data_IF_698800836540
#
_entry.id   IF_698800836540
#
_cell.length_a   1.000
_cell.length_b   1.000
_cell.length_c   1.000
_cell.angle_alpha   90.00
_cell.angle_beta   90.00
_cell.angle_gamma   90.00
#
_symmetry.space_group_name_H-M   'P 1'
#
loop_
_entity.id
_entity.type
_entity.pdbx_description
1 polymer ?
#
# COMPACT_ATOMS: atom_id res chain seq x y z
N UNK A 1 -11.34 -32.84 48.17
CA UNK A 1 -10.60 -31.32 48.07
C UNK A 1 -9.88 -31.38 46.73
N UNK A 2 -10.31 -31.88 45.71
CA UNK A 2 -9.27 -32.10 44.55
C UNK A 2 -10.04 -30.88 43.46
N UNK A 3 -11.45 -30.15 43.85
CA UNK A 3 -12.11 -29.59 42.74
C UNK A 3 -11.55 -27.91 42.18
N UNK A 4 -11.56 -27.71 44.17
CA UNK A 4 -10.80 -25.98 44.32
C UNK A 4 -10.20 -25.72 43.64
N UNK A 5 -8.74 -26.71 43.90
CA UNK A 5 -7.74 -26.59 43.46
C UNK A 5 -7.64 -26.12 41.96
N UNK A 6 -7.78 -27.37 41.22
CA UNK A 6 -8.24 -27.43 39.88
C UNK A 6 -8.85 -26.12 38.98
N UNK A 7 -9.79 -25.59 39.82
CA UNK A 7 -10.30 -24.28 39.36
C UNK A 7 -9.52 -23.03 39.41
N UNK A 8 -8.79 -22.88 40.90
CA UNK A 8 -7.61 -22.01 41.03
C UNK A 8 -6.76 -21.89 39.99
N UNK A 9 -6.62 -23.01 39.60
CA UNK A 9 -4.83 -23.37 38.72
C UNK A 9 -5.20 -23.04 37.23
N UNK A 10 -6.28 -22.86 36.83
CA UNK A 10 -7.10 -22.64 35.56
C UNK A 10 -7.40 -21.09 35.70
N UNK A 11 -7.82 -20.43 36.57
CA UNK A 11 -7.97 -19.28 36.71
C UNK A 11 -6.83 -18.29 37.03
N UNK A 12 -5.82 -18.75 37.98
CA UNK A 12 -4.63 -18.03 37.61
C UNK A 12 -3.47 -18.28 35.98
N UNK A 13 -3.67 -19.53 35.41
CA UNK A 13 -3.25 -20.07 33.97
C UNK A 13 -3.85 -19.26 33.18
N UNK A 14 -5.27 -19.08 33.15
CA UNK A 14 -5.63 -18.28 32.28
C UNK A 14 -5.40 -16.34 32.12
N UNK A 15 -5.73 -16.14 34.00
CA UNK A 15 -4.80 -14.80 33.73
C UNK A 15 -3.23 -14.36 33.52
N UNK A 16 -2.73 -14.99 33.68
CA UNK A 16 -1.34 -15.21 33.46
C UNK A 16 -0.74 -15.32 32.10
N UNK A 17 -2.15 -16.10 30.95
CA UNK A 17 -1.82 -16.00 29.66
C UNK A 17 -3.00 -14.99 29.08
N UNK A 18 -4.11 -13.97 29.77
CA UNK A 18 -4.42 -13.15 29.08
C UNK A 18 -3.26 -11.60 29.71
N UNK A 19 -2.54 -11.45 30.74
CA UNK A 19 -1.41 -10.77 30.72
C UNK A 19 -0.25 -10.81 30.30
N UNK A 20 -0.09 -11.94 30.00
CA UNK A 20 1.46 -11.78 28.61
C UNK A 20 1.07 -11.47 27.30
N UNK A 21 -0.55 -11.95 27.13
CA UNK A 21 -0.60 -10.96 25.51
C UNK A 21 -0.87 -9.96 25.70
N UNK A 22 -0.55 -8.99 26.60
CA UNK A 22 -0.85 -7.33 26.66
C UNK A 22 0.85 -6.91 26.89
N UNK A 23 1.72 -7.51 27.29
CA UNK A 23 2.90 -7.56 28.19
C UNK A 23 3.79 -7.37 26.70
N UNK A 24 3.73 -8.03 25.69
CA UNK A 24 4.59 -8.18 24.27
C UNK A 24 4.44 -7.01 23.50
N UNK A 25 3.08 -5.96 23.46
CA UNK A 25 3.10 -4.88 22.78
C UNK A 25 4.26 -3.68 23.12
N UNK A 26 5.75 -3.79 22.19
CA UNK A 26 6.94 -2.83 22.51
C UNK A 26 6.08 -1.45 22.38
N UNK A 27 6.83 -0.63 22.36
CA UNK A 27 6.57 0.85 22.58
C UNK A 27 5.96 1.51 21.15
N UNK A 28 5.24 2.80 21.06
CA UNK A 28 4.47 2.90 19.22
C UNK A 28 5.87 2.68 18.81
N UNK A 29 7.22 3.63 18.96
CA UNK A 29 8.10 3.75 18.20
C UNK A 29 8.76 2.29 17.54
N UNK A 30 8.86 1.64 18.46
CA UNK A 30 9.38 -0.11 18.18
C UNK A 30 7.89 -0.77 17.08
N UNK A 31 6.95 -0.51 17.76
CA UNK A 31 5.69 -0.98 16.48
C UNK A 31 6.32 -0.64 15.43
N UNK A 32 6.06 1.16 15.21
CA UNK A 32 6.25 1.91 13.84
C UNK A 32 7.38 1.34 13.27
N UNK A 33 8.79 1.30 14.16
CA UNK A 33 10.29 1.17 13.48
C UNK A 33 9.96 -0.09 12.91
N UNK A 34 9.18 -1.52 14.20
CA UNK A 34 9.02 -3.03 13.20
C UNK A 34 8.29 -2.70 12.16
N UNK A 35 7.32 -2.01 11.70
CA UNK A 35 6.67 -1.83 10.23
C UNK A 35 7.61 -1.67 9.39
N UNK A 36 7.97 -0.24 9.61
CA UNK A 36 8.91 0.13 8.75
C UNK A 36 9.74 -0.77 7.85
N UNK A 37 10.60 -1.66 8.71
CA UNK A 37 11.32 -2.25 8.59
C UNK A 37 11.12 -3.48 7.77
N UNK A 38 9.81 -4.00 8.16
CA UNK A 38 9.50 -4.73 7.63
C UNK A 38 8.49 -4.39 5.87
N UNK A 39 8.51 -3.37 6.28
CA UNK A 39 8.02 -3.33 4.77
C UNK A 39 9.29 -2.75 3.50
N UNK A 40 10.04 -2.13 4.18
CA UNK A 40 11.14 -2.08 3.59
C UNK A 40 12.02 -3.37 3.30
N UNK A 41 12.28 -4.39 3.86
CA UNK A 41 12.99 -5.66 3.75
C UNK A 41 11.90 -6.24 2.57
N UNK A 42 10.79 -6.35 2.43
CA UNK A 42 9.97 -6.37 1.08
C UNK A 42 10.80 -5.54 0.09
N UNK A 43 10.67 -4.35 0.41
CA UNK A 43 10.85 -3.82 -0.74
C UNK A 43 11.88 -3.88 -1.49
N UNK A 44 13.41 -4.51 -0.97
CA UNK A 44 14.50 -4.45 -1.56
C UNK A 44 14.06 -5.76 -2.07
N UNK A 45 14.16 -6.74 -1.26
CA UNK A 45 13.52 -8.07 -2.06
C UNK A 45 12.75 -7.87 -3.05
N UNK A 46 11.83 -6.84 -3.53
CA UNK A 46 11.51 -7.25 -4.73
C UNK A 46 12.10 -6.23 -5.67
N UNK A 47 12.82 -5.18 -5.49
CA UNK A 47 14.35 -4.98 -6.36
C UNK A 47 15.26 -5.98 -6.94
N UNK A 48 15.63 -6.66 -5.87
CA UNK A 48 16.20 -7.96 -6.70
C UNK A 48 15.50 -9.05 -7.51
N UNK A 49 14.11 -8.70 -7.86
CA UNK A 49 13.44 -9.81 -8.11
C UNK A 49 13.97 -9.81 -9.82
N UNK A 50 14.30 -10.47 -10.83
CA UNK A 50 13.87 -10.39 -12.40
C UNK A 50 12.68 -10.48 -12.72
N UNK A 51 12.43 -9.17 -13.78
CA UNK A 51 11.04 -9.08 -14.35
C UNK A 51 11.40 -10.60 -15.68
N UNK A 52 9.90 -11.10 -16.16
CA UNK A 52 10.29 -11.91 -17.52
C UNK A 52 10.41 -10.96 -17.97
N UNK A 53 10.58 -11.25 -19.39
CA UNK A 53 11.26 -10.61 -20.99
C UNK A 53 10.03 -10.00 -21.44
N UNK A 54 8.77 -10.75 -21.14
CA UNK A 54 7.91 -10.43 -21.32
C UNK A 54 6.50 -9.32 -20.58
N UNK A 55 7.69 -9.12 -19.50
CA UNK A 55 6.75 -8.55 -18.53
C UNK A 55 5.45 -8.67 -17.90
N UNK A 56 5.68 -9.99 -17.59
CA UNK A 56 4.19 -11.08 -17.37
C UNK A 56 3.15 -11.25 -18.22
N UNK A 57 3.30 -11.39 -19.27
CA UNK A 57 2.00 -11.13 -20.86
C UNK A 57 1.85 -9.89 -20.63
N UNK A 58 2.36 -8.81 -20.10
CA UNK A 58 1.85 -7.30 -20.55
C UNK A 58 2.84 -6.32 -21.37
N UNK A 59 3.74 -6.58 -21.68
CA UNK A 59 4.37 -6.16 -22.74
C UNK A 59 3.93 -5.23 -23.48
N UNK A 60 3.44 -5.85 -24.69
CA UNK A 60 2.88 -5.39 -25.81
C UNK A 60 1.44 -5.03 -25.20
N UNK A 61 0.46 -4.73 -24.34
CA UNK A 61 -0.70 -4.79 -24.17
C UNK A 61 -0.66 -3.56 -23.24
N UNK A 62 -0.63 -4.19 -21.70
CA UNK A 62 -1.18 -3.47 -20.20
C UNK A 62 -0.26 -2.42 -20.97
N UNK A 63 1.00 -2.50 -20.80
CA UNK A 63 2.24 -1.80 -21.05
C UNK A 63 2.45 -1.23 -22.52
N UNK A 64 1.95 -1.28 -23.09
CA UNK A 64 2.12 -1.10 -24.48
C UNK A 64 0.76 -0.08 -24.73
N UNK A 65 -0.23 0.28 -23.87
CA UNK A 65 -1.19 1.40 -24.29
C UNK A 65 -0.94 2.18 -24.70
N UNK A 66 -1.08 2.71 -26.38
CA UNK A 66 -0.70 4.09 -26.91
C UNK A 66 -1.55 4.99 -26.84
N UNK A 67 -1.77 5.54 -25.31
CA UNK A 67 -2.73 6.73 -25.40
C UNK A 67 -2.33 8.47 -25.00
N UNK A 68 -2.35 8.87 -26.54
CA UNK A 68 -1.84 10.87 -26.13
C UNK A 68 -2.14 11.07 -25.32
N UNK A 69 -3.22 10.93 -24.88
CA UNK A 69 -3.94 11.49 -23.58
C UNK A 69 -2.96 11.92 -22.04
N UNK A 70 -1.99 11.31 -21.23
CA UNK A 70 -1.78 11.01 -19.73
C UNK A 70 -0.15 10.68 -19.72
N UNK A 71 0.58 10.79 -19.00
CA UNK A 71 1.82 10.40 -18.73
C UNK A 71 2.60 9.27 -18.43
N UNK A 72 1.57 8.52 -18.63
CA UNK A 72 2.31 6.52 -18.98
C UNK A 72 2.93 6.02 -19.99
N UNK A 73 2.99 7.42 -20.46
CA UNK A 73 4.12 6.79 -22.18
C UNK A 73 4.83 5.55 -22.34
N UNK A 74 4.77 4.12 -22.71
CA UNK A 74 5.10 3.01 -23.07
C UNK A 74 6.03 2.91 -21.91
N UNK A 75 5.24 2.23 -20.76
CA UNK A 75 5.54 1.53 -19.83
C UNK A 75 6.60 -0.04 -20.39
N UNK A 76 6.73 -0.55 -21.22
CA UNK A 76 7.12 -1.07 -22.11
C UNK A 76 8.46 -1.27 -21.92
N UNK A 77 9.03 0.17 -22.01
CA UNK A 77 10.25 0.49 -22.24
C UNK A 77 11.10 0.63 -20.85
N UNK A 78 12.82 -0.16 -21.22
CA UNK A 78 13.73 -0.32 -19.84
C UNK A 78 13.55 0.93 -19.30
N UNK A 79 13.36 2.32 -19.88
CA UNK A 79 13.24 3.18 -18.89
C UNK A 79 12.37 3.22 -17.76
N UNK A 80 11.09 2.71 -17.70
CA UNK A 80 10.20 2.47 -17.16
C UNK A 80 9.49 1.20 -16.25
N UNK A 81 11.51 0.83 -16.18
CA UNK A 81 11.10 -0.48 -15.33
C UNK A 81 10.91 -0.32 -14.17
N UNK A 82 10.86 0.94 -13.38
CA UNK A 82 11.38 1.42 -12.08
C UNK A 82 9.72 1.23 -11.94
N UNK A 83 8.83 2.02 -12.83
CA UNK A 83 7.10 2.20 -12.44
C UNK A 83 6.07 0.65 -12.85
N UNK A 84 7.00 -0.09 -13.90
CA UNK A 84 6.81 -1.89 -13.51
C UNK A 84 6.79 -1.97 -12.30
N UNK A 85 7.84 -2.21 -11.64
CA UNK A 85 8.17 -2.69 -10.03
C UNK A 85 6.94 -2.26 -9.13
N UNK A 86 7.11 -0.97 -9.29
CA UNK A 86 6.42 -0.34 -8.08
C UNK A 86 4.74 -1.20 -8.17
N UNK A 87 3.96 -0.97 -10.13
CA UNK A 87 3.04 -2.07 -9.48
C UNK A 87 3.12 -3.25 -9.36
N UNK A 88 4.07 -4.05 -9.80
CA UNK A 88 4.24 -5.29 -9.44
C UNK A 88 4.10 -5.37 -7.67
N UNK A 89 5.14 -4.58 -7.17
CA UNK A 89 5.16 -4.06 -5.55
C UNK A 89 3.63 -4.36 -4.93
N UNK A 90 2.95 -3.01 -5.29
CA UNK A 90 1.62 -3.04 -4.98
C UNK A 90 0.36 -4.37 -5.19
N UNK A 91 1.36 -5.54 -5.80
CA UNK A 91 0.49 -6.60 -6.04
C UNK A 91 1.23 -7.39 -4.76
N UNK A 92 2.10 -7.05 -3.87
CA UNK A 92 3.24 -7.82 -3.29
C UNK A 92 4.35 -8.95 -3.89
N UNK A 93 4.39 -8.58 -5.27
CA UNK A 93 5.47 -9.00 -6.18
C UNK A 93 4.69 -10.46 -6.74
N UNK A 94 3.48 -10.62 -6.19
CA UNK A 94 3.19 -12.54 -6.47
C UNK A 94 2.68 -12.63 -7.97
N UNK A 95 3.39 -13.29 -8.48
CA UNK A 95 3.74 -13.61 -9.77
C UNK A 95 2.53 -14.02 -10.57
N UNK A 96 1.54 -15.19 -10.10
CA UNK A 96 1.05 -15.57 -9.85
C UNK A 96 -0.78 -14.37 -10.23
N UNK A 97 -0.51 -13.38 -9.27
CA UNK A 97 -1.26 -12.49 -9.16
C UNK A 97 -1.27 -11.53 -10.09
N UNK A 98 0.00 -11.37 -10.56
CA UNK A 98 0.63 -10.52 -11.58
C UNK A 98 0.25 -10.91 -12.97
N UNK A 99 0.30 -12.44 -13.04
CA UNK A 99 -0.19 -12.26 -14.57
C UNK A 99 -1.12 -12.92 -14.63
N UNK A 100 -2.09 -13.61 -13.76
CA UNK A 100 -3.52 -13.65 -13.87
C UNK A 100 -4.07 -11.91 -14.21
N UNK A 101 -3.98 -11.83 -13.31
CA UNK A 101 -3.96 -9.78 -13.79
C UNK A 101 -4.41 -9.00 -14.97
N UNK A 102 -2.68 -9.90 -15.25
CA UNK A 102 -2.47 -8.93 -16.51
C UNK A 102 -2.83 -9.44 -17.43
N UNK A 103 -3.37 -10.94 -17.56
CA UNK A 103 -4.29 -11.55 -18.53
C UNK A 103 -5.39 -10.94 -18.90
N UNK A 104 -6.02 -10.43 -17.53
CA UNK A 104 -7.33 -9.83 -17.64
C UNK A 104 -7.47 -8.93 -18.37
N UNK A 105 -6.90 -7.95 -18.02
CA UNK A 105 -6.52 -6.43 -18.52
C UNK A 105 -6.17 -6.32 -20.15
N UNK A 106 -5.06 -7.62 -20.42
CA UNK A 106 -5.17 -8.09 -21.92
C UNK A 106 -6.29 -8.25 -22.32
N UNK A 107 -6.97 -9.22 -22.24
CA UNK A 107 -8.32 -9.44 -22.82
C UNK A 107 -9.14 -7.44 -22.95
N UNK A 108 -9.69 -6.97 -22.15
CA UNK A 108 -10.19 -5.63 -22.47
C UNK A 108 -8.81 -4.53 -23.12
N UNK A 109 -7.86 -4.78 -23.25
CA UNK A 109 -6.92 -4.44 -24.29
C UNK A 109 -7.32 -4.59 -25.77
N UNK A 110 -7.27 -6.13 -25.92
CA UNK A 110 -7.64 -6.67 -27.21
C UNK A 110 -9.14 -5.88 -28.09
N UNK A 111 -10.06 -5.22 -27.19
CA UNK A 111 -10.99 -4.44 -28.05
C UNK A 111 -10.65 -3.47 -28.72
N UNK A 112 -9.20 -2.74 -28.44
CA UNK A 112 -9.30 -1.53 -28.64
C UNK A 112 -10.20 -0.49 -29.08
N UNK A 113 -10.58 -0.22 -28.13
CA UNK A 113 -11.86 0.96 -27.13
C UNK A 113 -11.05 1.71 -26.46
N UNK A 114 -11.13 3.20 -26.75
CA UNK A 114 -10.24 4.42 -26.11
C UNK A 114 -10.82 4.38 -24.28
N UNK A 115 -11.83 3.64 -24.11
CA UNK A 115 -12.13 3.15 -22.55
C UNK A 115 -11.78 2.50 -21.68
N UNK A 116 -11.24 1.39 -22.71
CA UNK A 116 -10.90 0.39 -22.03
C UNK A 116 -9.36 0.59 -22.30
N UNK A 117 -8.48 1.14 -22.84
CA UNK A 117 -7.20 1.60 -22.48
C UNK A 117 -6.97 2.96 -21.45
N UNK A 118 -7.87 3.92 -21.13
CA UNK A 118 -8.11 4.62 -20.30
C UNK A 118 -8.21 3.50 -18.65
N UNK A 119 -9.11 2.64 -18.87
CA UNK A 119 -9.53 2.13 -17.50
C UNK A 119 -8.03 1.33 -17.19
N UNK A 120 -7.01 0.78 -18.31
CA UNK A 120 -6.31 0.00 -17.62
C UNK A 120 -4.99 0.82 -17.21
N UNK A 121 -4.96 2.36 -17.72
CA UNK A 121 -4.50 2.89 -17.27
C UNK A 121 -4.70 4.13 -15.86
N UNK A 122 -6.20 4.12 -15.53
CA UNK A 122 -6.12 4.24 -14.25
C UNK A 122 -6.10 3.35 -13.39
N UNK A 123 -6.43 1.63 -13.36
CA UNK A 123 -5.77 1.07 -12.62
C UNK A 123 -4.48 0.62 -12.62
N UNK A 124 -3.10 0.78 -13.59
CA UNK A 124 -2.28 0.50 -13.15
C UNK A 124 -1.88 1.75 -12.52
N UNK A 125 -2.15 3.50 -12.66
CA UNK A 125 -2.07 4.41 -11.98
C UNK A 125 -2.12 4.02 -10.27
N UNK A 126 -3.39 3.65 -9.86
CA UNK A 126 -3.77 2.84 -9.07
C UNK A 126 -2.81 2.36 -7.85
N UNK A 127 -2.30 0.92 -8.93
CA UNK A 127 -1.44 0.50 -8.00
C UNK A 127 0.00 0.83 -8.40
N UNK A 128 0.91 1.31 -9.06
CA UNK A 128 2.00 1.87 -9.22
C UNK A 128 2.21 3.20 -8.08
N UNK A 129 1.78 4.57 -8.34
CA UNK A 129 1.69 5.60 -8.45
C UNK A 129 0.67 6.03 -6.67
N UNK A 130 -1.07 5.92 -6.56
CA UNK A 130 -1.34 6.07 -5.85
C UNK A 130 -0.88 5.27 -4.44
N UNK A 131 -0.54 4.21 -5.03
CA UNK A 131 -0.68 3.14 -3.52
C UNK A 131 0.93 3.10 -3.52
N UNK A 132 1.52 2.43 -4.52
CA UNK A 132 2.92 1.70 -4.02
C UNK A 132 4.29 2.77 -4.19
N UNK A 133 4.00 3.83 -4.76
CA UNK A 133 5.32 4.82 -4.76
C UNK A 133 5.23 5.51 -3.43
N UNK A 134 4.04 5.99 -3.54
CA UNK A 134 3.54 7.40 -1.76
C UNK A 134 4.48 5.79 -0.88
N UNK A 135 3.49 4.84 -0.81
CA UNK A 135 4.16 4.08 0.54
C UNK A 135 5.61 4.19 0.68
N UNK A 136 6.36 3.81 -0.66
CA UNK A 136 7.68 4.19 -0.21
C UNK A 136 8.38 5.24 -0.01
N UNK A 137 8.06 5.93 -0.45
CA UNK A 137 8.25 7.29 -0.14
C UNK A 137 8.12 8.16 1.25
N UNK A 138 6.99 7.39 1.81
CA UNK A 138 6.38 8.12 3.28
C UNK A 138 6.91 7.23 3.94
N UNK A 139 7.19 6.23 3.70
CA UNK A 139 8.21 4.72 4.70
C UNK A 139 9.46 5.42 4.47
N UNK A 140 10.14 5.68 3.85
CA UNK A 140 11.50 6.08 3.28
C UNK A 140 11.58 7.29 4.18
N UNK A 141 11.20 8.27 4.61
CA UNK A 141 10.82 9.61 4.69
C UNK A 141 10.93 8.90 6.29
N UNK A 142 9.85 8.45 6.80
CA UNK A 142 9.71 8.55 8.30
C UNK A 142 11.17 7.43 8.66
N UNK A 143 11.95 6.62 8.11
CA UNK A 143 13.06 5.78 8.50
C UNK A 143 13.99 6.47 8.15
N UNK A 144 14.24 7.89 7.58
CA UNK A 144 15.21 8.76 8.01
C UNK A 144 15.05 9.34 9.06
N UNK A 145 14.06 9.89 9.66
CA UNK A 145 13.57 10.69 10.74
C UNK A 145 13.29 9.99 11.65
N UNK A 146 13.95 8.66 11.66
CA UNK A 146 13.45 7.60 13.11
C UNK A 146 14.24 8.19 14.44
N UNK A 147 15.26 8.81 14.48
CA UNK A 147 15.82 9.22 15.75
C UNK A 147 14.82 10.51 16.29
N UNK A 148 14.52 11.20 15.20
CA UNK A 148 13.13 12.52 15.80
C UNK A 148 11.81 11.77 16.15
N UNK A 149 11.39 10.38 15.50
CA UNK A 149 10.59 9.58 16.40
C UNK A 149 10.43 9.27 17.82
N UNK A 150 11.64 9.60 18.69
CA UNK A 150 11.90 10.07 19.81
C UNK A 150 11.38 11.43 20.59
N UNK A 151 11.25 12.12 19.85
CA UNK A 151 11.33 13.18 20.57
C UNK A 151 9.86 14.22 20.34
N UNK A 152 8.92 12.84 19.19
CA UNK A 152 7.79 13.01 18.85
C UNK A 152 6.66 12.80 20.01
N UNK A 153 5.80 13.77 20.57
CA UNK A 153 4.45 13.27 21.78
C UNK A 153 4.02 12.17 21.39
N UNK A 154 3.16 12.23 22.50
CA UNK A 154 2.55 10.70 22.93
C UNK A 154 1.61 10.67 21.82
N UNK A 155 0.75 11.46 21.95
CA UNK A 155 -0.33 11.54 20.47
C UNK A 155 -0.07 11.71 19.41
N UNK A 156 1.03 12.32 18.73
CA UNK A 156 1.58 12.49 17.70
C UNK A 156 2.35 11.04 17.26
N UNK A 157 2.76 10.27 17.97
CA UNK A 157 3.30 9.23 17.70
C UNK A 157 1.90 7.62 17.63
N UNK A 158 1.08 8.44 18.62
CA UNK A 158 -0.36 7.25 18.36
C UNK A 158 -0.75 8.02 16.71
N UNK A 159 -0.80 8.85 16.64
CA UNK A 159 -1.38 9.68 14.91
C UNK A 159 -0.58 8.66 14.08
N UNK A 160 0.61 8.75 14.55
CA UNK A 160 1.45 8.48 12.81
C UNK A 160 1.26 6.92 13.18
N UNK A 161 1.57 6.10 13.92
CA UNK A 161 1.34 5.04 14.09
C UNK A 161 -0.28 4.50 13.68
N UNK A 162 -1.65 5.19 13.53
CA UNK A 162 -2.76 5.07 12.71
C UNK A 162 -2.82 5.41 11.45
N UNK A 163 -1.82 6.77 11.16
CA UNK A 163 -1.71 6.73 9.84
C UNK A 163 -0.86 5.85 8.66
N UNK A 164 -0.16 5.49 9.78
CA UNK A 164 0.88 4.65 8.89
C UNK A 164 0.29 3.56 8.39
N UNK A 165 -1.09 2.64 9.71
CA UNK A 165 -1.93 1.37 9.36
C UNK A 165 -3.28 1.84 8.30
N UNK A 166 -3.40 2.97 8.39
CA UNK A 166 -4.36 3.11 7.31
C UNK A 166 -3.82 3.26 5.73
N UNK A 167 -2.39 3.79 5.53
CA UNK A 167 -1.43 3.70 4.70
C UNK A 167 -1.49 2.03 3.92
N UNK A 168 -1.20 0.95 4.68
CA UNK A 168 -1.20 -0.44 4.39
C UNK A 168 -2.12 -0.87 4.64
N UNK A 169 -3.44 -0.43 5.11
CA UNK A 169 -4.69 -1.21 4.93
C UNK A 169 -5.41 -0.78 3.60
N UNK A 170 -4.76 0.59 3.04
CA UNK A 170 -5.56 0.88 1.42
C UNK A 170 -4.74 -0.14 0.71
N UNK A 171 -3.55 -0.22 0.77
CA UNK A 171 -2.23 -1.53 0.23
C UNK A 171 -3.16 -3.28 0.44
N UNK A 172 -3.54 -3.35 0.86
CA UNK A 172 -4.36 -4.75 1.81
C UNK A 172 -6.01 -4.67 0.78
N UNK A 173 -6.43 -3.85 0.95
CA UNK A 173 -7.59 -4.03 0.15
C UNK A 173 -7.58 -3.59 -1.33
N UNK A 174 -7.08 -3.05 -2.06
CA UNK A 174 -6.21 -3.00 -3.27
C UNK A 174 -5.60 -4.40 -3.41
N UNK A 175 -5.34 -4.96 -2.88
CA UNK A 175 -4.59 -6.65 -3.07
C UNK A 175 -5.97 -7.08 -2.87
N UNK A 176 -6.51 -7.57 -2.23
CA UNK A 176 -8.44 -7.77 -2.01
C UNK A 176 -9.05 -7.64 -3.06
N UNK A 177 -8.75 -6.51 -3.79
CA UNK A 177 -10.09 -6.53 -4.70
C UNK A 177 -9.39 -6.66 -6.39
N UNK A 178 -8.23 -7.05 -6.37
CA UNK A 178 -7.32 -7.45 -7.29
C UNK A 178 -7.96 -9.02 -7.26
N UNK A 179 -8.05 -9.91 -5.81
CA UNK A 179 -7.53 -10.79 -5.86
C UNK A 179 -9.47 -11.78 -6.49
N UNK A 180 -10.51 -10.52 -5.99
CA UNK A 180 -11.90 -10.59 -6.04
C UNK A 180 -12.30 -10.55 -7.48
N UNK A 181 -11.64 -9.78 -8.12
CA UNK A 181 -11.69 -9.87 -9.97
C UNK A 181 -11.47 -10.97 -10.30
N UNK A 182 -9.84 -11.18 -10.03
CA UNK A 182 -9.03 -12.57 -10.48
C UNK A 182 -10.33 -13.30 -10.33
N UNK A 183 -10.91 -13.78 -9.01
CA UNK A 183 -11.75 -14.69 -8.60
C UNK A 183 -13.21 -15.06 -9.64
N UNK A 184 -13.56 -13.90 -9.72
CA UNK A 184 -14.96 -13.39 -10.48
C UNK A 184 -15.01 -14.02 -12.15
N UNK A 185 -13.41 -13.52 -12.58
CA UNK A 185 -13.17 -13.69 -13.75
C UNK A 185 -13.24 -15.33 -14.49
N UNK A 186 -12.38 -15.89 -13.12
CA UNK A 186 -12.00 -16.88 -13.21
C UNK A 186 -13.27 -17.91 -13.44
N UNK A 187 -14.44 -17.56 -12.75
CA UNK A 187 -15.74 -18.57 -12.41
C UNK A 187 -16.22 -17.82 -13.39
N UNK A 188 -16.19 -16.98 -14.39
CA UNK A 188 -16.89 -16.38 -15.12
C UNK A 188 -18.82 -15.56 -14.43
N UNK A 189 -18.56 -15.41 -12.92
CA UNK A 189 -19.22 -14.53 -12.26
C UNK A 189 -20.19 -13.97 -13.62
N UNK A 190 -21.67 -13.27 -13.18
CA UNK A 190 -22.00 -12.37 -14.43
C UNK A 190 -21.59 -12.21 -15.86
N UNK A 191 -21.34 -13.38 -16.60
CA UNK A 191 -20.75 -13.71 -17.56
C UNK A 191 -19.83 -12.91 -17.94
N UNK A 192 -18.71 -12.21 -17.24
CA UNK A 192 -18.03 -11.17 -17.40
C UNK A 192 -16.93 -11.98 -18.57
N UNK A 193 -16.57 -13.22 -19.07
CA UNK A 193 -15.54 -13.56 -19.82
C UNK A 193 -16.40 -13.44 -21.29
N UNK A 194 -17.47 -13.25 -21.11
CA UNK A 194 -17.86 -13.56 -22.51
C UNK A 194 -18.22 -11.88 -23.41
N UNK A 195 -18.03 -10.95 -22.39
CA UNK A 195 -18.33 -9.94 -22.66
C UNK A 195 -17.29 -8.92 -22.28
N UNK A 196 -15.97 -8.07 -23.02
CA UNK A 196 -15.32 -7.16 -22.33
C UNK A 196 -15.86 -6.09 -21.86
N UNK A 197 -17.56 -5.68 -22.29
CA UNK A 197 -18.02 -4.45 -21.68
C UNK A 197 -18.55 -4.81 -20.09
N UNK A 198 -18.89 -6.20 -19.93
CA UNK A 198 -19.43 -6.72 -18.80
C UNK A 198 -17.94 -7.01 -18.10
N UNK A 199 -16.78 -7.44 -18.15
CA UNK A 199 -15.87 -7.08 -17.71
C UNK A 199 -15.40 -5.79 -17.12
N UNK A 200 -14.89 -5.08 -17.91
CA UNK A 200 -14.86 -3.04 -17.89
C UNK A 200 -15.66 -2.65 -16.84
N UNK A 201 -17.26 -2.98 -16.58
CA UNK A 201 -17.96 -2.45 -15.82
C UNK A 201 -17.93 -3.32 -14.24
N UNK A 202 -17.39 -4.78 -14.38
CA UNK A 202 -17.04 -5.23 -13.21
C UNK A 202 -15.93 -4.72 -12.32
N UNK A 203 -15.16 -4.26 -13.28
CA UNK A 203 -13.83 -3.85 -12.91
C UNK A 203 -14.04 -2.35 -11.93
N UNK A 204 -14.78 -1.38 -13.52
CA UNK A 204 -14.87 -0.32 -12.67
C UNK A 204 -15.35 -0.39 -11.06
N UNK A 205 -16.92 -1.33 -11.04
CA UNK A 205 -17.40 -1.44 -9.60
C UNK A 205 -16.91 -1.72 -8.84
N UNK A 206 -15.64 -2.83 -8.67
CA UNK A 206 -14.66 -3.31 -7.81
C UNK A 206 -13.55 -2.08 -7.24
N UNK A 207 -13.21 -1.53 -8.37
CA UNK A 207 -11.89 -0.61 -7.89
C UNK A 207 -12.45 1.06 -7.90
N UNK A 208 -12.68 1.13 -7.52
CA UNK A 208 -13.33 2.75 -6.75
C UNK A 208 -11.81 4.01 -7.04
N UNK A 209 -11.29 4.16 -7.65
CA UNK A 209 -10.00 5.69 -7.44
C UNK A 209 -9.64 6.02 -5.93
N UNK A 210 -11.05 6.82 -5.47
CA UNK A 210 -11.19 7.24 -4.46
C UNK A 210 -11.35 6.57 -3.31
N UNK A 211 -10.94 4.99 -3.14
CA UNK A 211 -10.50 4.55 -1.72
C UNK A 211 -8.98 4.44 -2.22
N UNK A 212 -8.64 4.56 -3.21
CA UNK A 212 -7.03 4.52 -2.90
C UNK A 212 -6.28 5.93 -2.99
N UNK A 213 -6.86 6.83 -2.70
CA UNK A 213 -6.23 8.13 -2.71
C UNK A 213 -5.14 8.45 -0.77
N UNK A 214 -4.12 8.08 -1.43
CA UNK A 214 -3.14 8.55 -0.06
C UNK A 214 -2.97 9.69 0.40
N UNK A 215 -3.67 10.90 -0.27
CA UNK A 215 -3.01 12.01 -0.25
C UNK A 215 -2.95 12.96 1.24
N UNK A 216 -4.30 12.75 1.76
CA UNK A 216 -4.59 13.41 3.21
C UNK A 216 -3.39 12.68 3.97
N UNK A 217 -3.42 10.72 4.20
CA UNK A 217 -2.51 10.17 5.23
C UNK A 217 -1.41 11.05 4.84
N UNK A 218 -0.49 10.81 3.45
CA UNK A 218 0.45 11.84 3.73
C UNK A 218 0.56 13.21 3.82
N UNK A 219 0.29 13.66 3.69
CA UNK A 219 -0.12 15.62 4.25
C UNK A 219 0.24 15.35 5.87
N UNK A 220 -1.04 14.44 6.07
CA UNK A 220 -1.00 14.23 7.81
C UNK A 220 0.49 13.68 8.56
N UNK A 221 1.16 12.97 7.64
CA UNK A 221 2.59 12.52 8.15
C UNK A 221 3.01 13.19 7.97
N UNK A 222 3.33 14.35 7.41
CA UNK A 222 4.18 15.50 6.66
C UNK A 222 3.95 16.38 7.93
N UNK A 223 3.07 17.24 8.11
CA UNK A 223 2.62 17.66 9.41
C UNK A 223 3.09 17.03 10.74
N UNK A 224 3.08 16.01 10.96
CA UNK A 224 3.48 15.33 12.36
C UNK A 224 5.15 15.59 12.15
N UNK A 225 5.48 15.15 11.34
CA UNK A 225 7.39 15.00 10.89
C UNK A 225 7.44 16.30 11.31
N UNK A 226 6.72 17.57 10.18
CA UNK A 226 7.53 18.79 10.31
C UNK A 226 7.49 19.61 10.92
N UNK A 227 6.14 19.62 12.59
CA UNK A 227 6.14 20.58 13.27
C UNK A 227 6.86 20.02 14.52
N UNK A 228 7.97 19.12 14.40
CA UNK A 228 8.97 19.03 15.11
C UNK A 228 9.88 19.64 14.85
N UNK A 229 10.31 20.32 13.41
CA UNK A 229 11.64 21.08 13.25
C UNK A 229 11.16 22.93 13.69
N UNK A 230 10.12 22.86 14.46
CA UNK A 230 10.09 24.46 14.75
C UNK A 230 9.83 24.60 16.07
N UNK A 231 10.19 23.37 17.08
CA UNK A 231 11.11 24.17 18.40
C UNK A 231 12.00 24.72 18.39
N UNK A 232 12.22 26.00 17.79
CA UNK A 232 12.95 27.13 18.00
C UNK A 232 12.85 27.62 19.48
N UNK A 233 13.66 28.00 20.05
CA UNK A 233 13.21 28.51 21.91
C UNK A 233 12.54 30.44 21.37
N UNK A 234 11.71 30.54 21.75
CA UNK A 234 11.04 32.18 21.77
C UNK A 234 12.64 32.84 22.15
N UNK A 235 13.14 33.92 20.56
CA UNK A 235 13.70 34.46 21.11
C UNK A 235 12.94 35.76 21.63
N UNK A 236 13.10 36.05 23.03
CA UNK A 236 12.73 36.87 23.86
C UNK A 236 13.68 38.58 23.33
N UNK A 237 12.43 38.86 22.74
CA UNK A 237 12.91 40.72 22.51
C UNK A 237 12.42 41.19 23.63
N UNK A 238 13.97 41.19 24.53
CA UNK A 238 14.01 42.65 25.32
C UNK A 238 13.77 43.68 24.63
N UNK A 239 12.75 44.06 24.80
CA UNK A 239 12.60 45.98 24.79
C UNK A 239 13.20 46.29 26.32
N UNK A 240 14.69 46.60 26.28
CA UNK A 240 15.64 47.67 27.38
C UNK A 240 14.59 48.90 26.67
N UNK A 241 14.49 49.83 28.10
CA UNK A 241 14.00 51.38 27.77
C UNK A 241 15.11 52.05 27.36
N UNK A 242 15.32 53.08 26.60
CA UNK A 242 15.01 54.25 26.36
C UNK A 242 14.85 55.53 25.38
#
# INVERSE_FOLDING_TARGET
MKKNDLILTNIVITTLLLCSCNLFQGTITQRISTKIKEFKEKVEQYKDKTEDSDQFGMKHSVFNADTTALKLAKLNSDSKKNERRLFYSSLDYNTTRIVNFGKILTQIYKQQQQQHHQLIEEVVKIGYSSIQKNLEEIILKISDDKDELKNLGKENLKTLEAVIKELFEIKQNWIKKIDEIILNYNENLEKIKEDAQNLTEHIRREIKPEKYDTTDAIEKIKEILNSHHYNLPNLTISRNQN
#
